data_IF_357278489675
#
_entry.id   IF_357278489675
#
_cell.length_a   1.000
_cell.length_b   1.000
_cell.length_c   1.000
_cell.angle_alpha   90.00
_cell.angle_beta   90.00
_cell.angle_gamma   90.00
#
_symmetry.space_group_name_H-M   'P 1'
#
loop_
_entity.id
_entity.type
_entity.pdbx_description
1 polymer ?
#
# COMPACT_ATOMS: atom_id res chain seq x y z
N UNK A 1 -6.02 -0.27 16.90
CA UNK A 1 -4.48 0.20 17.40
C UNK A 1 -4.04 -1.03 15.44
N UNK A 2 -4.05 0.02 14.49
CA UNK A 2 -4.10 -1.22 13.49
C UNK A 2 -2.39 -0.19 12.67
N UNK A 3 -2.19 0.77 12.98
CA UNK A 3 -0.74 1.32 12.37
C UNK A 3 -0.08 1.79 14.06
N UNK A 4 0.65 1.11 14.28
CA UNK A 4 1.64 1.49 15.31
C UNK A 4 3.14 1.50 14.90
N UNK A 5 3.39 3.06 14.60
CA UNK A 5 4.62 3.16 14.40
C UNK A 5 4.73 4.55 13.32
N UNK A 6 5.71 5.35 13.63
CA UNK A 6 5.91 6.01 12.31
C UNK A 6 6.95 5.42 10.88
N UNK A 7 6.15 4.55 10.86
CA UNK A 7 7.18 3.17 9.79
C UNK A 7 6.22 2.64 9.56
N UNK A 8 6.31 2.27 8.36
CA UNK A 8 5.66 1.14 7.10
C UNK A 8 6.35 -0.30 7.58
N UNK A 9 5.73 -1.01 8.08
CA UNK A 9 6.21 -2.58 8.69
C UNK A 9 5.73 -3.27 7.72
N UNK A 10 6.73 -4.32 7.03
CA UNK A 10 6.22 -5.22 6.41
C UNK A 10 4.94 -6.17 6.62
N UNK A 11 4.58 -6.29 8.26
CA UNK A 11 3.42 -6.92 8.15
C UNK A 11 1.84 -5.75 8.12
N UNK A 12 2.20 -4.49 8.29
CA UNK A 12 1.08 -3.86 7.67
C UNK A 12 1.14 -3.63 6.23
N UNK A 13 1.92 -3.74 5.95
CA UNK A 13 2.19 -3.34 4.07
C UNK A 13 1.36 -4.88 3.75
N UNK A 14 1.52 -6.36 4.33
CA UNK A 14 1.27 -7.54 3.81
C UNK A 14 -0.58 -7.46 4.12
N UNK A 15 -1.22 -6.91 4.88
CA UNK A 15 -2.34 -6.74 5.52
C UNK A 15 -3.58 -5.72 4.37
N UNK A 16 -2.63 -4.76 4.36
CA UNK A 16 -2.82 -3.68 3.21
C UNK A 16 -3.13 -4.65 1.78
N UNK A 17 -2.20 -5.29 0.99
CA UNK A 17 -2.22 -5.55 -0.44
C UNK A 17 -3.34 -6.88 -0.02
N UNK A 18 -3.44 -8.09 1.27
CA UNK A 18 -4.26 -9.13 1.35
C UNK A 18 -5.93 -8.27 1.19
N UNK A 19 -5.86 -7.00 1.70
CA UNK A 19 -7.52 -6.46 1.24
C UNK A 19 -7.86 -5.86 0.08
N UNK A 20 -6.20 -5.61 -0.61
CA UNK A 20 -6.69 -4.83 -1.66
C UNK A 20 -7.27 -6.11 -2.76
N UNK A 21 -6.17 -7.62 -2.54
CA UNK A 21 -6.44 -8.46 -3.54
C UNK A 21 -7.79 -9.57 -3.15
N UNK A 22 -8.66 -8.87 -1.77
CA UNK A 22 -9.70 -9.53 -1.25
C UNK A 22 -10.98 -8.76 -2.33
N UNK A 23 -10.66 -7.55 -2.26
CA UNK A 23 -11.72 -6.42 -2.67
C UNK A 23 -11.47 -6.43 -4.30
N UNK A 24 -10.88 -6.08 -4.91
CA UNK A 24 -10.26 -6.29 -6.33
C UNK A 24 -9.12 -6.82 -6.97
N UNK A 25 -9.61 -8.38 -7.32
CA UNK A 25 -9.21 -9.10 -8.08
C UNK A 25 -8.89 -8.27 -9.61
N UNK A 26 -9.94 -8.00 -9.63
CA UNK A 26 -9.04 -7.09 -10.82
C UNK A 26 -8.59 -6.34 -11.69
N UNK A 27 -7.44 -5.99 -10.27
CA UNK A 27 -6.35 -5.33 -10.80
C UNK A 27 -5.42 -6.34 -10.94
N UNK A 28 -5.48 -7.62 -11.28
CA UNK A 28 -4.85 -8.50 -11.69
C UNK A 28 -4.40 -8.56 -12.66
N UNK A 29 -6.00 -8.35 -13.78
CA UNK A 29 -6.92 -8.11 -14.92
C UNK A 29 -6.62 -6.96 -15.87
N UNK A 30 -6.47 -5.66 -14.98
CA UNK A 30 -5.68 -5.08 -16.18
C UNK A 30 -4.66 -5.22 -17.02
N UNK A 31 -4.82 -5.95 -17.28
CA UNK A 31 -3.44 -6.86 -18.26
C UNK A 31 -3.11 -6.03 -19.67
N UNK A 32 -3.57 -5.03 -20.25
CA UNK A 32 -3.73 -4.05 -21.35
C UNK A 32 -2.97 -2.88 -21.34
N UNK A 33 -2.24 -2.26 -20.46
CA UNK A 33 -1.45 -1.00 -20.49
C UNK A 33 -1.12 -0.38 -19.23
N UNK A 34 0.21 -0.63 -18.90
CA UNK A 34 1.02 0.38 -18.25
C UNK A 34 1.91 -0.51 -17.00
N UNK A 35 3.09 -0.47 -17.67
CA UNK A 35 4.24 -1.80 -16.79
C UNK A 35 4.14 -1.52 -14.98
N UNK A 36 4.01 -2.89 -14.82
CA UNK A 36 4.54 -3.45 -13.36
C UNK A 36 5.73 -2.29 -12.75
N UNK A 37 4.43 -1.42 -11.93
CA UNK A 37 5.29 -0.51 -11.19
C UNK A 37 3.78 -1.02 -9.91
N UNK A 38 4.87 -1.27 -8.74
CA UNK A 38 5.06 -1.21 -7.37
C UNK A 38 3.67 -0.63 -7.27
N UNK A 39 2.92 -1.32 -6.05
CA UNK A 39 1.94 -0.51 -4.89
C UNK A 39 2.99 0.80 -4.29
N UNK A 40 2.72 1.63 -4.56
CA UNK A 40 2.95 2.75 -3.52
C UNK A 40 2.37 3.49 -2.09
N UNK A 41 3.05 3.11 -1.27
CA UNK A 41 2.63 2.95 0.30
C UNK A 41 3.33 4.63 0.82
N UNK A 42 2.18 5.36 0.84
CA UNK A 42 2.54 7.05 1.62
C UNK A 42 1.88 6.95 3.24
N UNK A 43 2.74 7.42 4.33
CA UNK A 43 2.39 6.98 5.72
C UNK A 43 2.12 8.58 5.88
N UNK A 44 1.37 9.68 6.33
CA UNK A 44 1.12 10.88 6.85
C UNK A 44 0.67 10.66 8.34
N UNK A 45 0.95 11.88 8.86
CA UNK A 45 0.68 12.28 10.11
C UNK A 45 -0.52 12.79 10.33
N UNK A 46 -1.17 12.97 11.12
CA UNK A 46 -2.83 14.12 11.55
C UNK A 46 -2.54 15.19 11.17
N UNK A 47 -1.22 15.92 10.91
CA UNK A 47 -0.96 17.24 10.35
C UNK A 47 -0.84 16.77 8.74
N UNK A 48 -0.96 15.79 7.93
CA UNK A 48 -0.72 16.18 6.77
C UNK A 48 0.67 15.97 6.30
N UNK A 49 1.76 15.77 7.31
CA UNK A 49 3.14 15.91 6.62
C UNK A 49 3.68 14.30 6.10
N UNK A 50 4.25 13.76 5.05
CA UNK A 50 4.91 13.14 5.11
C UNK A 50 6.07 12.59 5.75
N UNK A 51 5.27 10.80 6.36
CA UNK A 51 6.29 10.52 7.34
C UNK A 51 7.44 9.30 6.93
N UNK A 52 6.89 8.47 5.90
CA UNK A 52 7.33 7.63 5.69
C UNK A 52 6.64 7.21 4.18
N UNK A 53 7.83 6.47 3.16
CA UNK A 53 7.12 6.60 1.62
C UNK A 53 7.47 4.84 1.16
N UNK A 54 7.22 3.59 0.95
CA UNK A 54 7.69 2.56 0.05
C UNK A 54 6.85 2.09 -1.19
N UNK A 55 7.85 1.67 -1.92
CA UNK A 55 7.30 1.35 -3.36
C UNK A 55 7.37 -0.19 -3.36
N UNK A 56 6.55 -0.99 -3.81
CA UNK A 56 6.71 -2.45 -3.91
C UNK A 56 6.23 -3.31 -5.10
#
# INVERSE_FOLDING_TARGET
>A
KYVEGKKLTEGMLNRVEAVIRAYDPCLSCASHAFGSRGIDFELYDADGRLIDRNIR
#
